data_IF_404564163805
#
_entry.id   IF_404564163805
#
_cell.length_a   1.000
_cell.length_b   1.000
_cell.length_c   1.000
_cell.angle_alpha   90.00
_cell.angle_beta   90.00
_cell.angle_gamma   90.00
#
_symmetry.space_group_name_H-M   'P 1'
#
loop_
_entity.id
_entity.type
_entity.pdbx_description
1 polymer ?
#
# COMPACT_ATOMS: atom_id res chain seq x y z
N UNK A 1 17.90 -7.12 -13.48
CA UNK A 1 17.17 -7.68 -14.32
C UNK A 1 16.50 -9.40 -14.01
N UNK A 2 15.87 -9.09 -12.66
CA UNK A 2 15.16 -10.30 -12.72
C UNK A 2 14.18 -10.96 -13.58
N UNK A 3 13.96 -12.14 -13.93
CA UNK A 3 12.90 -12.73 -14.67
C UNK A 3 11.69 -11.67 -14.74
N UNK A 4 11.57 -10.93 -15.73
CA UNK A 4 9.87 -10.30 -15.75
C UNK A 4 8.61 -11.04 -15.67
N UNK A 5 8.59 -11.43 -14.26
CA UNK A 5 6.91 -11.79 -13.44
C UNK A 5 6.63 -10.88 -12.79
N UNK A 6 5.37 -10.22 -13.91
CA UNK A 6 5.02 -9.52 -13.41
C UNK A 6 4.38 -9.44 -11.45
N UNK A 7 5.06 -9.01 -10.94
CA UNK A 7 4.45 -8.68 -9.30
C UNK A 7 3.85 -7.71 -8.75
N UNK A 8 2.80 -8.01 -8.78
CA UNK A 8 1.62 -6.87 -7.89
C UNK A 8 1.96 -6.60 -6.60
N UNK A 9 2.47 -7.24 -5.32
CA UNK A 9 2.40 -7.35 -4.38
C UNK A 9 2.77 -5.72 -3.92
N UNK A 10 3.80 -4.98 -4.53
CA UNK A 10 3.81 -3.83 -4.28
C UNK A 10 2.69 -2.76 -4.56
N UNK A 11 2.52 -3.17 -5.71
CA UNK A 11 1.14 -2.47 -5.76
C UNK A 11 -0.24 -2.56 -4.93
N UNK A 12 -0.20 -3.54 -4.20
CA UNK A 12 -1.30 -4.55 -3.34
C UNK A 12 -0.66 -3.88 -2.18
N UNK A 13 0.55 -3.57 -1.79
CA UNK A 13 1.13 -2.68 -0.19
C UNK A 13 0.49 -1.42 -0.52
N UNK A 14 0.94 -0.30 -1.86
CA UNK A 14 1.02 0.64 -1.86
C UNK A 14 -0.89 1.19 -1.60
N UNK A 15 -1.66 0.42 -2.20
CA UNK A 15 -2.97 0.29 -2.09
C UNK A 15 -3.67 0.06 -0.19
N UNK A 16 -2.87 -0.77 -0.30
CA UNK A 16 -3.17 -0.93 1.43
C UNK A 16 -3.04 0.06 2.39
N UNK A 17 -1.40 0.82 2.31
CA UNK A 17 -0.99 1.79 3.02
C UNK A 17 -2.02 3.31 2.34
N UNK A 18 -2.87 3.39 1.36
CA UNK A 18 -3.11 4.51 1.09
C UNK A 18 -4.77 4.46 1.52
N UNK A 19 -4.89 2.91 1.73
CA UNK A 19 -6.54 2.42 2.55
C UNK A 19 -6.28 2.98 3.79
N UNK A 20 -5.04 3.19 4.05
CA UNK A 20 -5.12 3.67 5.72
C UNK A 20 -4.30 5.08 6.17
N UNK A 21 -4.37 5.83 4.37
CA UNK A 21 -4.42 7.24 5.00
C UNK A 21 -5.42 7.92 3.98
N UNK A 22 -5.37 8.00 2.67
CA UNK A 22 -6.91 8.89 1.93
C UNK A 22 -7.87 8.36 1.91
N UNK A 23 -8.63 9.46 1.92
CA UNK A 23 -10.24 9.50 1.86
C UNK A 23 -10.51 8.61 0.63
N UNK A 24 -10.15 8.78 -0.82
CA UNK A 24 -10.02 8.40 -1.61
C UNK A 24 -8.43 8.59 -2.67
N UNK A 25 -8.47 7.48 -3.34
CA UNK A 25 -7.60 7.52 -3.84
C UNK A 25 -7.60 6.51 -5.55
N UNK A 26 -7.05 7.41 -6.60
CA UNK A 26 -6.80 6.39 -8.01
C UNK A 26 -5.77 5.97 -8.07
N UNK A 27 -6.06 4.75 -7.82
CA UNK A 27 -4.27 3.53 -8.47
C UNK A 27 -4.58 3.97 -9.98
N UNK A 28 -3.63 3.79 -10.41
CA UNK A 28 -2.64 3.70 -11.85
C UNK A 28 -1.73 3.33 -12.14
N UNK A 29 -1.58 2.17 -12.55
CA UNK A 29 -0.47 1.07 -12.65
C UNK A 29 -0.77 0.30 -13.85
N UNK A 30 0.30 -0.07 -14.48
CA UNK A 30 0.33 -1.06 -15.76
C UNK A 30 0.03 -2.26 -14.78
N UNK A 31 0.54 -2.61 -13.56
CA UNK A 31 0.14 -3.95 -12.99
C UNK A 31 -1.59 -4.23 -12.54
N UNK A 32 -2.24 -3.12 -11.68
CA UNK A 32 -3.78 -3.24 -11.37
C UNK A 32 -4.28 -2.69 -12.47
N UNK A 33 -4.19 -2.02 -13.70
CA UNK A 33 -4.56 -1.99 -15.03
C UNK A 33 -4.73 -3.48 -15.50
N UNK A 34 -3.84 -4.45 -15.63
CA UNK A 34 -4.11 -5.89 -15.72
C UNK A 34 -5.16 -6.45 -14.92
N UNK A 35 -4.65 -6.26 -13.56
CA UNK A 35 -5.82 -6.67 -12.22
C UNK A 35 -7.11 -6.26 -12.65
N UNK A 36 -7.72 -5.23 -12.91
CA UNK A 36 -9.19 -4.93 -13.70
C UNK A 36 -9.76 -5.42 -14.40
N UNK A 37 -8.50 -5.71 -15.38
CA UNK A 37 -9.26 -6.35 -16.64
C UNK A 37 -9.68 -7.70 -16.41
N UNK A 38 -8.24 -8.70 -15.80
CA UNK A 38 -8.45 -10.15 -15.36
C UNK A 38 -9.77 -10.02 -14.64
N UNK A 39 -10.21 -9.31 -13.80
CA UNK A 39 -11.66 -9.06 -12.96
C UNK A 39 -12.87 -9.31 -13.98
N UNK A 40 -12.78 -8.40 -14.67
CA UNK A 40 -13.66 -7.79 -15.86
C UNK A 40 -14.00 -9.50 -16.77
N UNK A 41 -12.77 -10.04 -17.29
CA UNK A 41 -12.62 -11.47 -17.92
C UNK A 41 -12.98 -12.41 -17.27
N UNK A 42 -12.48 -12.24 -16.36
CA UNK A 42 -13.50 -13.97 -15.15
C UNK A 42 -14.80 -13.35 -15.19
N UNK A 43 -15.47 -12.33 -15.55
CA UNK A 43 -16.73 -12.57 -15.19
C UNK A 43 -17.75 -12.66 -16.84
N UNK A 44 -16.61 -12.02 -17.61
CA UNK A 44 -17.21 -12.07 -19.36
C UNK A 44 -17.47 -13.19 -19.73
N UNK A 45 -18.48 -13.76 -20.70
CA UNK A 45 -18.82 -15.16 -20.84
C UNK A 45 -17.86 -15.45 -22.31
N UNK A 46 -17.66 -17.29 -22.25
CA UNK A 46 -16.95 -17.50 -23.32
C UNK A 46 -16.43 -16.30 -24.61
N UNK A 47 -15.12 -16.18 -24.95
CA UNK A 47 -14.55 -15.78 -25.69
C UNK A 47 -13.88 -14.20 -25.36
N UNK A 48 -14.45 -13.70 -24.68
CA UNK A 48 -13.61 -12.31 -24.20
C UNK A 48 -12.41 -11.97 -24.45
N UNK A 49 -11.90 -13.14 -23.53
CA UNK A 49 -10.00 -13.41 -23.42
C UNK A 49 -9.87 -14.05 -24.86
N UNK A 50 -10.37 -14.49 -25.64
CA UNK A 50 -9.74 -14.51 -26.94
C UNK A 50 -9.57 -13.51 -28.29
N UNK A 51 -10.81 -12.41 -27.53
CA UNK A 51 -10.48 -11.04 -28.29
C UNK A 51 -9.31 -10.37 -27.87
N UNK A 52 -9.03 -10.69 -26.07
CA UNK A 52 -8.07 -9.35 -25.59
C UNK A 52 -7.02 -9.97 -25.91
N UNK A 53 -6.48 -11.34 -26.24
CA UNK A 53 -5.23 -12.38 -26.84
C UNK A 53 -5.04 -11.47 -28.09
N UNK A 54 -6.08 -12.14 -28.94
CA UNK A 54 -5.87 -11.15 -30.34
C UNK A 54 -5.40 -9.86 -30.77
N UNK A 55 -5.69 -9.25 -29.42
CA UNK A 55 -5.07 -7.39 -29.67
C UNK A 55 -3.65 -7.56 -28.89
N UNK A 56 -2.87 -8.45 -28.81
CA UNK A 56 -1.46 -8.39 -28.10
C UNK A 56 -0.57 -9.00 -29.58
N UNK A 57 0.07 -7.90 -29.50
CA UNK A 57 1.27 -7.99 -30.47
C UNK A 57 2.49 -8.87 -30.45
N UNK A 58 3.21 -10.12 -31.04
CA UNK A 58 3.91 -10.79 -30.74
C UNK A 58 4.72 -10.67 -29.39
N UNK A 59 5.27 -9.43 -29.44
CA UNK A 59 6.30 -9.16 -28.19
C UNK A 59 5.42 -8.88 -26.89
N UNK A 60 4.44 -8.63 -27.00
CA UNK A 60 3.43 -8.56 -25.79
C UNK A 60 3.45 -9.85 -25.37
N UNK A 61 2.35 -10.51 -26.19
CA UNK A 61 2.34 -12.15 -25.79
C UNK A 61 3.64 -12.92 -25.46
N UNK A 62 5.01 -12.37 -26.16
CA UNK A 62 5.96 -13.61 -25.82
C UNK A 62 6.50 -12.78 -24.27
N UNK A 63 6.22 -11.78 -23.77
CA UNK A 63 6.46 -10.87 -22.64
C UNK A 63 5.58 -11.56 -21.07
N UNK A 64 4.08 -11.45 -21.83
CA UNK A 64 3.18 -11.92 -20.74
C UNK A 64 3.66 -13.49 -20.79
N UNK A 65 3.36 -14.50 -21.41
CA UNK A 65 3.08 -15.51 -21.20
C UNK A 65 4.43 -16.80 -21.68
N UNK A 66 5.70 -16.15 -21.75
CA UNK A 66 6.63 -16.61 -22.41
C UNK A 66 7.15 -17.50 -22.14
N UNK A 67 6.50 -18.54 -20.97
CA UNK A 67 6.98 -20.10 -20.04
C UNK A 67 5.56 -21.23 -20.71
N UNK A 68 4.73 -20.69 -21.09
CA UNK A 68 3.09 -21.61 -21.56
C UNK A 68 2.21 -21.57 -22.84
N UNK A 69 3.05 -20.77 -23.69
CA UNK A 69 2.56 -20.71 -24.72
C UNK A 69 3.03 -21.53 -26.56
N UNK A 70 2.86 -22.10 -26.80
CA UNK A 70 3.46 -23.16 -27.93
C UNK A 70 3.66 -22.13 -29.06
N UNK A 71 5.20 -21.97 -29.98
CA UNK A 71 5.42 -21.07 -30.92
C UNK A 71 4.22 -20.96 -31.85
N UNK A 72 3.40 -21.57 -31.99
CA UNK A 72 1.97 -21.66 -32.74
C UNK A 72 0.67 -20.97 -32.17
N UNK A 73 0.82 -19.92 -31.16
CA UNK A 73 0.01 -19.50 -30.53
C UNK A 73 -1.52 -19.17 -31.03
N UNK A 74 -0.67 -18.06 -31.90
CA UNK A 74 -1.54 -17.25 -32.83
C UNK A 74 -2.74 -18.03 -33.94
N UNK A 75 -2.44 -18.95 -34.11
CA UNK A 75 -3.03 -20.13 -34.69
C UNK A 75 -4.07 -20.73 -34.29
N UNK A 76 -3.50 -21.07 -33.03
CA UNK A 76 -4.57 -21.43 -32.15
C UNK A 76 -5.63 -20.31 -31.26
N UNK A 77 -5.42 -19.20 -31.25
CA UNK A 77 -6.16 -18.41 -30.79
C UNK A 77 -6.85 -17.81 -32.53
N UNK A 78 -7.12 -18.46 -33.22
CA UNK A 78 -7.74 -18.27 -34.47
C UNK A 78 -8.81 -19.15 -34.07
N UNK A 79 -8.34 -19.95 -33.31
CA UNK A 79 -9.99 -21.47 -32.95
C UNK A 79 -10.78 -20.64 -31.53
N UNK A 80 -9.85 -20.11 -30.53
CA UNK A 80 -10.89 -19.34 -29.50
C UNK A 80 -11.93 -18.08 -30.03
N UNK A 81 -11.63 -17.37 -31.10
CA UNK A 81 -12.16 -16.15 -32.18
C UNK A 81 -13.46 -16.94 -32.80
N UNK A 82 -13.21 -18.11 -33.30
CA UNK A 82 -13.84 -18.36 -34.11
C UNK A 82 -14.33 -20.46 -34.48
N UNK A 83 -14.94 -21.21 -33.64
CA UNK A 83 -14.73 -22.54 -33.28
C UNK A 83 -15.17 -22.93 -34.30
N UNK A 84 -14.82 -23.26 -35.54
CA UNK A 84 -15.83 -23.93 -36.69
C UNK A 84 -16.14 -25.24 -36.42
N UNK A 85 -15.21 -26.12 -35.51
CA UNK A 85 -15.10 -27.53 -35.64
C UNK A 85 -15.88 -28.19 -34.13
N UNK A 86 -15.60 -29.13 -33.72
CA UNK A 86 -16.36 -29.82 -32.85
C UNK A 86 -14.95 -29.89 -31.86
N UNK A 87 -13.64 -30.27 -32.63
CA UNK A 87 -12.16 -30.24 -32.23
C UNK A 87 -11.87 -28.89 -32.26
N UNK A 88 -12.19 -27.86 -32.88
CA UNK A 88 -11.85 -26.44 -32.05
C UNK A 88 -12.83 -26.04 -30.83
N UNK A 89 -13.73 -26.51 -30.84
CA UNK A 89 -14.95 -26.23 -29.58
C UNK A 89 -14.00 -26.59 -28.16
N UNK A 90 -13.24 -28.06 -28.46
CA UNK A 90 -12.52 -28.44 -26.85
C UNK A 90 -11.58 -27.80 -26.80
N UNK A 91 -10.63 -27.69 -28.19
CA UNK A 91 -8.93 -26.99 -27.99
C UNK A 91 -9.45 -25.69 -27.38
N UNK A 92 -10.65 -24.78 -27.96
CA UNK A 92 -10.87 -23.38 -27.08
C UNK A 92 -11.38 -23.34 -25.79
N UNK A 93 -11.92 -24.01 -25.13
CA UNK A 93 -12.12 -24.41 -24.08
C UNK A 93 -10.99 -24.50 -23.69
N UNK A 94 -10.24 -25.81 -23.62
CA UNK A 94 -8.98 -26.44 -22.81
C UNK A 94 -7.84 -24.66 -22.83
N UNK A 95 -7.83 -24.44 -23.29
CA UNK A 95 -7.37 -22.93 -23.83
C UNK A 95 -7.26 -22.33 -23.02
N UNK A 96 -9.08 -21.83 -23.04
CA UNK A 96 -9.57 -21.02 -22.07
C UNK A 96 -9.36 -21.28 -20.53
N UNK A 97 -9.79 -22.89 -19.97
CA UNK A 97 -9.88 -22.93 -18.52
C UNK A 97 -8.61 -23.51 -18.37
N UNK A 98 -7.25 -23.26 -19.27
CA UNK A 98 -5.79 -23.29 -18.89
C UNK A 98 -5.60 -21.97 -18.22
N UNK A 99 -5.68 -20.27 -19.39
CA UNK A 99 -5.64 -19.20 -19.18
C UNK A 99 -6.30 -18.62 -18.25
N UNK A 100 -7.66 -19.15 -17.65
CA UNK A 100 -8.49 -18.91 -16.48
C UNK A 100 -7.67 -19.14 -15.07
N UNK A 101 -7.20 -20.46 -14.97
CA UNK A 101 -6.32 -20.92 -14.15
C UNK A 101 -4.96 -20.22 -13.66
N UNK A 102 -4.22 -19.54 -14.92
CA UNK A 102 -3.23 -18.89 -15.03
C UNK A 102 -3.61 -17.29 -14.40
N UNK A 103 -4.75 -16.68 -14.79
CA UNK A 103 -5.12 -15.85 -14.63
C UNK A 103 -5.84 -15.35 -13.17
N UNK A 104 -6.19 -16.42 -12.57
CA UNK A 104 -6.92 -17.07 -11.42
C UNK A 104 -5.29 -16.93 -10.28
N UNK A 105 -4.26 -17.37 -10.56
CA UNK A 105 -3.30 -17.93 -9.61
C UNK A 105 -2.84 -16.44 -9.96
N UNK A 106 -2.87 -16.27 -10.74
CA UNK A 106 -1.56 -14.40 -10.96
C UNK A 106 -2.32 -13.49 -10.14
N UNK A 107 -4.06 -13.20 -9.87
CA UNK A 107 -4.30 -12.65 -9.20
C UNK A 107 -4.79 -13.17 -7.42
N UNK A 108 -4.59 -14.42 -7.40
CA UNK A 108 -4.04 -15.16 -6.32
C UNK A 108 -2.98 -14.23 -5.28
N UNK A 109 -1.89 -15.06 -6.43
CA UNK A 109 -0.73 -14.92 -5.80
C UNK A 109 0.08 -13.67 -5.61
N UNK A 110 -0.24 -12.39 -6.53
CA UNK A 110 -0.59 -11.21 -6.23
C UNK A 110 -0.85 -10.76 -5.36
N UNK A 111 -2.02 -11.07 -4.46
CA UNK A 111 -2.49 -10.33 -3.43
C UNK A 111 -3.35 -9.54 -3.99
N UNK A 112 -4.14 -9.36 -5.08
CA UNK A 112 -5.08 -8.54 -5.78
C UNK A 112 -6.06 -8.79 -4.79
N UNK A 113 -6.72 -9.86 -4.98
CA UNK A 113 -7.83 -10.40 -4.04
C UNK A 113 -8.37 -9.43 -3.10
N UNK A 114 -7.38 -9.51 -2.10
CA UNK A 114 -7.38 -8.46 -0.62
C UNK A 114 -7.82 -7.05 -1.48
N UNK A 115 -7.67 -6.60 -2.25
CA UNK A 115 -7.67 -4.99 -2.73
C UNK A 115 -9.70 -4.95 -2.90
N UNK A 116 -10.13 -6.14 -3.13
CA UNK A 116 -11.54 -6.38 -3.23
C UNK A 116 -12.95 -5.20 -2.74
N UNK A 117 -12.46 -5.46 -0.85
CA UNK A 117 -12.76 -5.02 0.75
C UNK A 117 -12.44 -3.28 -0.28
N UNK A 118 -11.42 -2.93 -0.76
CA UNK A 118 -11.00 -1.46 -0.66
C UNK A 118 -11.36 -0.81 -1.84
N UNK A 119 -11.55 -1.73 -3.18
CA UNK A 119 -12.58 -1.23 -4.53
C UNK A 119 -13.91 -0.71 -3.63
N UNK A 120 -14.62 -1.89 -2.75
CA UNK A 120 -16.00 -1.81 -2.71
C UNK A 120 -16.63 -0.57 -1.96
N UNK A 121 -15.41 -0.29 -0.96
CA UNK A 121 -15.51 0.88 -0.04
C UNK A 121 -15.29 2.13 -0.95
N UNK A 122 -14.98 2.27 -1.84
CA UNK A 122 -14.74 3.28 -2.59
C UNK A 122 -13.47 4.03 -2.51
N UNK A 123 -12.48 3.90 -1.69
CA UNK A 123 -11.38 3.95 -1.17
C UNK A 123 -10.06 3.90 -1.88
N UNK A 124 -10.37 2.72 -2.81
CA UNK A 124 -9.07 2.74 -3.81
C UNK A 124 -9.97 2.77 -5.11
N UNK A 125 -9.80 3.83 -5.82
CA UNK A 125 -10.85 3.34 -6.93
C UNK A 125 -9.90 3.21 -7.99
N UNK A 126 -10.04 2.76 -9.52
CA UNK A 126 -9.30 2.65 -10.49
C UNK A 126 -9.88 3.36 -11.87
N UNK A 127 -9.05 4.16 -12.56
CA UNK A 127 -9.63 4.63 -13.94
C UNK A 127 -10.26 3.24 -14.76
N UNK A 128 -11.30 3.99 -15.63
CA UNK A 128 -12.08 2.99 -16.47
C UNK A 128 -11.77 2.89 -17.48
N UNK A 129 -10.45 3.12 -17.61
CA UNK A 129 -9.21 3.34 -18.99
C UNK A 129 -9.57 1.67 -19.53
N UNK A 130 -10.54 1.41 -19.94
CA UNK A 130 -10.27 0.40 -21.03
C UNK A 130 -9.14 0.31 -21.91
N UNK A 131 -8.40 -0.58 -21.36
CA UNK A 131 -7.14 -0.81 -22.79
C UNK A 131 -7.85 -1.75 -23.41
N UNK A 132 -7.74 -0.56 -24.84
CA UNK A 132 -8.40 -0.85 -26.06
C UNK A 132 -7.37 -2.10 -26.46
N UNK A 133 -8.22 -3.26 -27.07
CA UNK A 133 -7.44 -4.24 -27.62
C UNK A 133 -6.71 -4.37 -28.88
N UNK A 134 -6.57 -3.03 -29.20
CA UNK A 134 -5.90 -2.65 -30.36
C UNK A 134 -4.59 -2.16 -29.83
N UNK A 135 -2.98 -2.04 -31.00
CA UNK A 135 -2.11 -2.21 -30.69
C UNK A 135 -1.50 -0.49 -30.50
N UNK A 136 -2.37 -0.20 -29.44
CA UNK A 136 -2.01 1.44 -28.96
C UNK A 136 -2.07 1.31 -27.02
N UNK A 137 -2.02 0.40 -26.75
CA UNK A 137 -2.01 0.08 -25.29
C UNK A 137 -1.79 0.95 -24.20
N UNK A 138 0.06 1.24 -25.14
CA UNK A 138 0.90 2.60 -24.35
C UNK A 138 0.69 3.58 -24.56
N UNK A 139 -0.08 3.95 -25.72
CA UNK A 139 -0.74 5.36 -25.88
C UNK A 139 -1.36 5.96 -25.26
N UNK A 140 -2.76 4.97 -24.98
CA UNK A 140 -3.95 4.97 -24.32
C UNK A 140 -3.40 4.82 -22.63
N UNK A 141 -3.01 4.31 -22.20
CA UNK A 141 -2.19 4.22 -20.74
C UNK A 141 -1.42 5.90 -20.73
N UNK A 142 -0.89 5.76 -21.30
CA UNK A 142 -0.25 7.58 -21.22
C UNK A 142 -1.10 8.17 -21.63
N UNK A 143 -1.96 8.35 -22.24
CA UNK A 143 -3.28 9.56 -22.48
C UNK A 143 -3.74 9.60 -21.16
N UNK A 144 -4.05 8.39 -20.77
CA UNK A 144 -4.87 8.75 -19.61
C UNK A 144 -3.89 9.37 -18.51
N UNK A 145 -2.55 8.45 -18.18
CA UNK A 145 -1.47 9.23 -17.44
C UNK A 145 -1.74 10.76 -17.31
N UNK A 146 -1.88 11.13 -18.09
CA UNK A 146 -2.11 12.80 -18.94
C UNK A 146 -2.64 12.93 -18.32
N UNK A 147 -4.28 13.19 -18.64
CA UNK A 147 -5.30 13.41 -18.21
C UNK A 147 -5.24 13.44 -16.85
N UNK A 148 -5.24 12.06 -16.24
CA UNK A 148 -4.99 12.42 -14.35
C UNK A 148 -3.94 12.86 -13.87
N UNK A 149 -2.96 12.82 -13.91
CA UNK A 149 -1.58 14.38 -14.11
C UNK A 149 -2.66 15.85 -14.11
N UNK A 150 -3.15 15.74 -15.15
CA UNK A 150 -3.84 17.12 -15.19
C UNK A 150 -5.17 17.00 -14.53
N UNK A 151 -5.44 16.46 -13.97
CA UNK A 151 -6.87 16.48 -13.04
C UNK A 151 -6.61 17.17 -11.53
N UNK A 152 -7.41 18.22 -11.36
CA UNK A 152 -7.32 18.54 -9.74
C UNK A 152 -7.89 17.91 -8.69
N UNK A 153 -9.05 17.13 -9.07
CA UNK A 153 -10.02 16.73 -8.46
C UNK A 153 -9.45 15.43 -7.85
N UNK A 154 -8.56 14.94 -8.90
CA UNK A 154 -8.33 13.09 -8.55
C UNK A 154 -6.88 13.49 -7.50
N UNK A 155 -6.61 12.39 -6.59
CA UNK A 155 -5.48 11.99 -5.67
C UNK A 155 -4.58 10.74 -5.96
N UNK A 156 -4.33 11.00 -7.28
CA UNK A 156 -3.18 9.68 -7.67
C UNK A 156 -2.40 9.24 -7.49
N UNK A 157 -2.30 7.71 -7.26
CA UNK A 157 -1.05 6.98 -6.72
C UNK A 157 -0.30 5.97 -7.93
N UNK A 158 0.65 6.38 -7.77
CA UNK A 158 1.38 5.36 -9.07
C UNK A 158 2.51 4.61 -8.59
N UNK A 159 2.71 3.55 -8.83
CA UNK A 159 3.68 2.87 -8.51
C UNK A 159 5.36 3.66 -9.38
N UNK A 160 5.91 2.70 -8.65
CA UNK A 160 7.75 3.57 -9.06
C UNK A 160 8.18 3.81 -10.71
N UNK A 161 7.19 2.73 -11.30
CA UNK A 161 7.04 2.33 -12.79
C UNK A 161 6.29 3.24 -13.26
N UNK A 162 5.13 3.81 -13.29
CA UNK A 162 4.41 4.60 -13.47
C UNK A 162 4.80 6.15 -12.91
N UNK A 163 5.36 5.68 -11.87
CA UNK A 163 5.83 7.46 -11.45
C UNK A 163 6.84 8.03 -12.33
N UNK A 164 7.88 6.68 -12.76
CA UNK A 164 9.19 7.79 -13.64
C UNK A 164 8.55 8.12 -14.99
N UNK A 165 7.15 7.16 -15.60
CA UNK A 165 6.88 7.44 -16.49
C UNK A 165 5.98 9.45 -16.92
N UNK A 166 5.30 9.26 -15.58
CA UNK A 166 4.63 10.76 -14.80
C UNK A 166 5.87 11.75 -14.89
N UNK A 167 7.18 11.42 -13.90
CA UNK A 167 8.39 12.18 -13.91
C UNK A 167 8.64 12.75 -15.97
N UNK A 168 9.21 11.75 -16.37
CA UNK A 168 9.45 11.94 -17.96
C UNK A 168 8.48 13.11 -18.70
N UNK A 169 7.15 12.57 -18.37
CA UNK A 169 6.16 13.41 -19.61
C UNK A 169 6.05 14.47 -19.03
N UNK A 170 6.23 14.93 -17.26
CA UNK A 170 6.43 16.14 -16.70
C UNK A 170 7.86 16.97 -17.22
N UNK A 171 9.24 16.51 -17.57
CA UNK A 171 10.33 17.03 -17.87
C UNK A 171 10.25 17.15 -18.92
N UNK A 172 9.74 16.74 -19.73
CA UNK A 172 9.70 16.44 -21.59
C UNK A 172 8.80 17.81 -21.37
N UNK A 173 7.92 18.38 -20.78
CA UNK A 173 6.91 19.17 -21.34
C UNK A 173 5.43 18.50 -21.96
N UNK A 174 5.11 17.14 -22.20
CA UNK A 174 4.09 16.41 -22.74
C UNK A 174 3.46 16.85 -21.60
N UNK A 175 3.01 16.93 -20.16
CA UNK A 175 1.56 17.36 -19.73
C UNK A 175 2.57 17.91 -18.50
N UNK A 176 1.22 18.99 -18.56
CA UNK A 176 1.50 20.23 -17.17
C UNK A 176 0.03 19.74 -16.35
N UNK A 177 0.94 19.50 -14.73
CA UNK A 177 0.64 18.74 -14.13
C UNK A 177 -0.63 19.78 -13.34
N UNK A 178 -1.00 19.52 -12.54
CA UNK A 178 -2.29 19.86 -11.89
C UNK A 178 -1.57 20.65 -10.77
N UNK A 179 -1.47 21.66 -10.42
CA UNK A 179 -0.49 22.21 -9.21
C UNK A 179 -1.24 21.61 -8.18
N UNK A 180 -2.44 21.31 -7.60
CA UNK A 180 -3.27 20.34 -6.53
C UNK A 180 -3.31 19.18 -6.71
N UNK A 181 -3.22 18.50 -7.97
CA UNK A 181 -2.69 16.99 -8.19
C UNK A 181 -0.79 16.93 -7.95
N UNK A 182 -0.09 17.19 -8.21
CA UNK A 182 1.39 17.63 -7.24
C UNK A 182 1.16 17.67 -5.83
N UNK A 183 0.56 18.30 -5.37
CA UNK A 183 0.64 18.36 -3.81
C UNK A 183 -0.35 17.20 -3.39
N UNK A 184 -0.89 16.59 -3.60
CA UNK A 184 -2.09 15.64 -3.40
C UNK A 184 -1.41 14.24 -3.65
N UNK A 185 -0.57 13.82 -4.72
CA UNK A 185 0.37 13.14 -5.31
C UNK A 185 1.57 13.12 -3.70
N UNK A 186 1.95 14.48 -3.60
CA UNK A 186 2.82 14.33 -2.62
C UNK A 186 2.93 13.93 -1.04
N UNK A 187 1.19 14.20 -1.10
CA UNK A 187 0.83 14.27 0.48
C UNK A 187 0.05 12.76 0.21
N UNK A 188 0.18 11.93 -0.44
CA UNK A 188 -0.22 10.07 -0.97
C UNK A 188 0.99 10.03 -0.85
N UNK A 189 1.77 10.13 -0.73
CA UNK A 189 3.50 9.86 -1.32
C UNK A 189 3.95 9.58 0.60
N UNK A 190 4.00 10.51 1.30
CA UNK A 190 4.24 11.12 2.27
C UNK A 190 3.45 10.14 3.23
N UNK A 191 2.16 10.27 3.10
CA UNK A 191 0.92 9.69 3.90
C UNK A 191 1.21 8.04 4.08
N UNK A 192 1.14 7.52 2.83
CA UNK A 192 1.20 6.24 2.52
C UNK A 192 2.23 5.36 2.58
N UNK A 193 3.53 5.97 2.25
CA UNK A 193 5.08 6.09 2.89
C UNK A 193 5.41 5.51 4.10
N UNK A 194 4.82 6.43 5.18
CA UNK A 194 4.95 5.95 6.41
C UNK A 194 4.32 4.97 7.06
N UNK A 195 2.78 4.90 6.77
CA UNK A 195 2.34 3.72 6.67
C UNK A 195 3.30 2.23 6.57
N UNK A 196 3.58 2.42 4.98
CA UNK A 196 4.14 1.12 4.84
C UNK A 196 5.70 1.04 5.05
N UNK A 197 5.89 1.23 6.72
CA UNK A 197 7.03 1.33 7.02
C UNK A 197 6.78 0.82 8.33
N UNK A 198 5.33 0.35 8.40
CA UNK A 198 5.02 -0.10 9.93
C UNK A 198 5.27 -1.63 10.02
N UNK A 199 6.19 -2.05 11.05
CA UNK A 199 6.35 -3.59 10.41
C UNK A 199 5.22 -4.61 10.88
N UNK A 200 4.14 -4.31 11.50
CA UNK A 200 3.05 -5.02 11.10
C UNK A 200 1.86 -5.29 10.26
N UNK A 201 2.19 -3.94 9.52
CA UNK A 201 1.32 -3.66 8.31
C UNK A 201 1.70 -4.65 6.83
N UNK A 202 2.99 -5.00 6.89
CA UNK A 202 2.67 -5.73 5.22
C UNK A 202 2.02 -6.85 5.48
N UNK A 203 1.49 -7.92 6.63
CA UNK A 203 0.68 -9.05 7.13
C UNK A 203 -0.36 -9.11 7.29
N UNK A 204 -1.21 -7.51 7.47
CA UNK A 204 -2.29 -7.46 8.07
C UNK A 204 -3.13 -7.23 6.97
N UNK A 205 -4.77 -8.15 7.03
CA UNK A 205 -5.68 -8.11 5.60
C UNK A 205 -6.33 -7.22 5.81
N UNK A 206 -6.92 -6.46 4.44
CA UNK A 206 -7.21 -5.49 4.59
C UNK A 206 -8.55 -5.50 5.34
N UNK A 207 -9.84 -6.25 5.08
CA UNK A 207 -10.65 -5.55 6.17
C UNK A 207 -10.39 -5.38 8.03
N UNK A 208 -9.39 -6.01 8.47
CA UNK A 208 -8.58 -5.33 9.15
C UNK A 208 -8.15 -3.91 9.09
N UNK A 209 -7.45 -4.12 8.41
CA UNK A 209 -6.95 -2.52 8.13
C UNK A 209 -8.29 -1.44 7.66
N UNK A 210 -9.52 -1.68 7.13
CA UNK A 210 -10.25 -1.02 7.29
C UNK A 210 -11.17 -0.81 8.33
N UNK A 211 -11.52 -2.10 9.19
CA UNK A 211 -11.82 -2.11 11.07
C UNK A 211 -11.14 -0.61 11.37
N UNK A 212 -9.86 -0.99 11.42
CA UNK A 212 -8.35 -0.34 12.02
C UNK A 212 -8.93 1.29 12.07
N UNK A 213 -8.98 1.64 10.53
CA UNK A 213 -9.02 2.82 9.94
C UNK A 213 -10.45 3.44 10.31
N UNK A 214 -11.85 2.81 10.52
CA UNK A 214 -13.01 3.20 11.22
C UNK A 214 -13.04 3.36 12.73
N UNK A 215 -12.24 2.67 13.59
CA UNK A 215 -11.88 2.71 14.60
C UNK A 215 -11.12 4.12 15.50
N UNK A 216 -10.11 4.65 14.18
CA UNK A 216 -8.84 5.17 14.71
C UNK A 216 -9.42 6.44 14.10
N UNK A 217 -11.08 7.24 13.61
CA UNK A 217 -10.86 7.90 12.71
C UNK A 217 -10.37 9.49 13.23
N UNK A 218 -10.51 9.49 14.40
CA UNK A 218 -10.23 10.76 15.07
C UNK A 218 -8.64 11.18 15.42
N UNK A 219 -7.87 10.02 15.69
CA UNK A 219 -6.32 10.12 15.25
C UNK A 219 -6.00 10.27 14.01
N UNK A 220 -6.70 9.51 13.09
CA UNK A 220 -6.21 10.03 11.23
C UNK A 220 -6.54 10.86 10.78
N UNK A 221 -7.44 11.46 11.11
CA UNK A 221 -7.87 13.19 10.73
C UNK A 221 -6.51 14.06 11.34
N UNK A 222 -5.95 13.64 12.59
CA UNK A 222 -4.84 14.07 12.93
C UNK A 222 -3.67 14.19 11.98
N UNK A 223 -3.51 12.77 11.97
CA UNK A 223 -2.53 12.26 11.10
C UNK A 223 -2.19 12.74 9.48
N UNK A 224 -3.66 12.82 9.23
CA UNK A 224 -3.45 13.38 7.62
C UNK A 224 -2.97 15.16 7.75
N UNK A 225 -3.78 15.66 9.04
CA UNK A 225 -3.05 16.58 9.33
C UNK A 225 -1.86 17.35 9.35
N UNK A 226 -0.78 16.41 9.97
CA UNK A 226 0.37 16.03 9.84
C UNK A 226 1.26 15.65 8.37
N UNK A 227 0.48 15.22 7.57
CA UNK A 227 1.11 14.95 6.70
C UNK A 227 1.08 15.48 5.49
N UNK A 228 0.29 16.79 5.64
CA UNK A 228 0.18 18.23 4.86
C UNK A 228 1.40 18.58 5.75
N UNK A 229 1.84 18.95 6.68
CA UNK A 229 2.98 19.57 6.93
C UNK A 229 4.12 18.63 6.98
N UNK A 230 4.57 17.64 6.80
CA UNK A 230 5.70 16.63 6.38
C UNK A 230 6.01 17.06 5.41
N UNK A 231 4.73 16.76 4.14
CA UNK A 231 5.25 16.63 3.11
C UNK A 231 5.49 18.18 2.39
N UNK A 232 5.14 19.44 3.33
CA UNK A 232 6.06 20.45 2.56
C UNK A 232 7.08 20.28 3.44
N UNK A 233 8.16 20.07 4.14
CA UNK A 233 9.42 19.92 4.46
C UNK A 233 10.18 19.26 3.64
N UNK A 234 9.59 18.25 2.60
CA UNK A 234 10.38 17.71 1.05
C UNK A 234 10.51 18.39 0.52
N UNK A 235 11.44 18.20 -0.09
CA UNK A 235 12.01 19.53 -1.45
C UNK A 235 11.85 18.13 -2.58
N UNK A 236 11.58 17.00 -2.46
CA UNK A 236 11.88 16.03 -4.34
C UNK A 236 10.37 16.50 -3.95
N UNK A 237 10.42 16.26 -5.16
CA UNK A 237 8.78 16.08 -6.26
C UNK A 237 7.95 14.84 -5.84
N UNK A 238 6.69 14.26 -6.25
CA UNK A 238 5.98 13.01 -5.75
C UNK A 238 6.41 12.14 -7.10
N UNK A 239 6.99 12.69 -7.97
CA UNK A 239 7.09 11.63 -8.91
C UNK A 239 8.71 10.88 -9.27
N UNK A 240 9.63 11.77 -8.56
CA UNK A 240 10.61 11.28 -8.54
C UNK A 240 11.69 10.51 -7.91
N UNK A 241 12.54 9.88 -8.39
CA UNK A 241 12.98 8.47 -8.12
C UNK A 241 13.99 8.32 -7.17
N UNK A 242 14.05 9.79 -6.56
CA UNK A 242 14.28 9.53 -4.88
C UNK A 242 13.51 9.81 -4.14
N UNK A 243 11.96 10.15 -4.40
CA UNK A 243 11.08 10.24 -3.72
C UNK A 243 10.90 9.11 -2.59
N UNK A 244 11.34 7.88 -2.45
CA UNK A 244 11.23 6.92 -2.12
C UNK A 244 12.25 7.06 -0.69
N UNK A 245 13.13 7.90 -1.47
CA UNK A 245 14.36 7.69 -0.42
C UNK A 245 14.21 8.92 0.87
N UNK A 246 13.44 10.03 0.25
CA UNK A 246 13.64 10.96 1.00
C UNK A 246 12.75 10.71 2.52
N UNK A 247 11.26 9.91 1.87
CA UNK A 247 10.24 9.53 2.72
C UNK A 247 10.95 8.64 3.70
N UNK A 248 12.28 8.04 3.22
CA UNK A 248 13.04 7.10 4.56
C UNK A 248 13.83 7.98 5.46
N UNK A 249 14.18 9.48 4.56
CA UNK A 249 15.28 10.05 5.54
C UNK A 249 14.39 10.58 6.68
N UNK A 250 12.67 11.33 6.40
CA UNK A 250 11.88 11.14 7.13
C UNK A 250 11.44 10.55 7.75
N UNK A 251 11.24 9.45 7.87
CA UNK A 251 10.78 8.16 8.93
C UNK A 251 11.96 8.30 9.51
N UNK A 252 13.28 8.05 9.35
CA UNK A 252 14.25 8.00 10.04
C UNK A 252 14.98 9.19 11.21
N UNK A 253 14.70 10.23 10.44
CA UNK A 253 15.08 11.42 11.40
C UNK A 253 13.86 12.22 12.79
N UNK A 254 12.85 12.33 11.94
CA UNK A 254 11.01 12.69 12.32
C UNK A 254 10.49 11.92 13.20
N UNK A 255 9.69 11.02 12.04
CA UNK A 255 8.64 10.52 12.61
C UNK A 255 9.11 8.81 13.66
N UNK A 256 10.06 8.03 13.13
CA UNK A 256 10.12 6.91 14.26
C UNK A 256 10.81 7.26 15.71
N UNK A 257 11.59 8.42 15.74
CA UNK A 257 11.78 9.01 17.08
C UNK A 257 10.80 9.64 17.93
N UNK A 258 9.83 10.03 17.19
CA UNK A 258 8.76 10.76 17.75
C UNK A 258 7.85 10.01 18.26
N UNK A 259 8.22 8.84 17.40
CA UNK A 259 7.10 7.21 17.91
C UNK A 259 7.20 6.40 19.13
N UNK A 260 9.10 6.62 19.05
CA UNK A 260 9.24 6.27 20.68
C UNK A 260 8.93 7.12 21.49
N UNK A 261 8.88 8.53 21.37
CA UNK A 261 8.53 9.38 22.84
C UNK A 261 7.15 9.08 22.52
N UNK A 262 6.06 8.78 22.20
CA UNK A 262 4.51 8.32 22.13
C UNK A 262 4.72 7.55 22.95
N UNK A 263 5.36 6.52 23.12
CA UNK A 263 5.60 4.82 23.54
C UNK A 263 5.93 5.14 25.18
N UNK A 264 7.21 5.99 25.27
CA UNK A 264 7.73 5.93 26.64
C UNK A 264 6.98 6.97 27.53
N UNK A 265 6.41 7.86 26.71
CA UNK A 265 5.25 9.09 27.38
C UNK A 265 3.87 8.23 28.50
N UNK A 266 3.64 7.39 26.88
CA UNK A 266 2.59 6.03 27.37
C UNK A 266 2.89 4.81 28.67
N UNK A 267 4.18 4.73 28.46
CA UNK A 267 4.73 3.59 29.84
C UNK A 267 4.55 4.74 31.15
N UNK A 268 4.89 5.30 30.93
CA UNK A 268 5.42 6.78 32.37
C UNK A 268 4.23 7.08 32.73
N UNK A 269 3.24 6.95 31.79
CA UNK A 269 1.70 7.24 33.04
C UNK A 269 1.18 5.76 32.97
N UNK A 270 1.19 4.67 32.75
CA UNK A 270 0.58 3.48 33.36
C UNK A 270 -0.32 2.94 31.97
N UNK A 271 -0.72 3.69 30.84
CA UNK A 271 -1.21 3.78 29.98
C UNK A 271 -1.46 2.78 28.93
N UNK A 272 -0.26 1.90 29.02
CA UNK A 272 0.10 0.53 28.04
C UNK A 272 -0.49 -0.45 28.78
N UNK A 273 -1.04 -0.73 30.06
CA UNK A 273 -1.41 -1.41 30.71
C UNK A 273 -2.89 -1.81 30.75
N UNK A 274 -3.30 -0.10 31.01
CA UNK A 274 -5.30 -0.23 30.61
C UNK A 274 -5.47 0.07 29.29
N UNK A 275 -4.63 0.28 28.15
CA UNK A 275 -5.20 -0.06 27.06
C UNK A 275 -4.97 -1.39 26.69
N UNK A 276 -3.80 -2.36 26.90
CA UNK A 276 -4.26 -3.51 26.76
C UNK A 276 -5.32 -4.75 27.43
N UNK A 277 -5.07 -4.02 28.78
CA UNK A 277 -6.79 -4.31 29.60
C UNK A 277 -8.19 -4.30 28.96
N UNK A 278 -8.30 -3.10 28.43
CA UNK A 278 -9.15 -2.53 27.86
C UNK A 278 -9.61 -3.24 26.09
N UNK A 279 -8.62 -3.45 25.71
CA UNK A 279 -8.70 -4.43 24.41
C UNK A 279 -8.52 -5.83 25.09
N UNK A 280 -8.85 -6.35 26.02
CA UNK A 280 -9.22 -7.91 26.21
C UNK A 280 -7.63 -8.59 26.07
N UNK A 281 -6.45 -8.66 25.87
CA UNK A 281 -5.38 -9.16 25.64
C UNK A 281 -4.59 -9.56 26.58
N UNK A 282 -3.82 -10.82 26.42
CA UNK A 282 -2.85 -11.17 26.89
C UNK A 282 -1.56 -9.98 27.66
N UNK A 283 -0.94 -10.33 28.34
CA UNK A 283 0.40 -9.23 29.11
C UNK A 283 1.65 -9.81 27.86
N UNK A 284 1.88 -11.14 27.67
CA UNK A 284 2.78 -11.78 27.35
C UNK A 284 3.33 -11.56 25.62
N UNK A 285 2.28 -11.23 24.58
CA UNK A 285 2.41 -10.94 23.47
C UNK A 285 2.74 -9.99 23.01
N UNK A 286 2.17 -8.61 23.62
CA UNK A 286 2.70 -7.03 23.20
C UNK A 286 4.21 -6.95 23.60
N UNK A 287 4.73 -7.16 24.62
CA UNK A 287 6.38 -7.24 24.97
C UNK A 287 7.28 -7.89 23.63
N UNK A 288 7.05 -8.93 23.73
CA UNK A 288 7.32 -9.53 22.21
C UNK A 288 7.26 -8.58 21.25
N UNK A 289 6.04 -7.99 20.26
CA UNK A 289 5.64 -7.15 18.92
C UNK A 289 6.27 -5.76 19.35
N UNK A 290 6.47 -5.28 20.67
CA UNK A 290 6.79 -3.74 21.35
C UNK A 290 8.34 -3.58 21.16
N UNK A 291 8.70 -4.68 21.60
CA UNK A 291 10.37 -5.39 21.53
C UNK A 291 11.14 -4.76 20.02
N UNK A 292 10.56 -5.41 18.85
CA UNK A 292 11.41 -5.19 17.92
C UNK A 292 11.32 -3.91 16.90
N UNK A 293 10.85 -2.95 17.54
CA UNK A 293 11.27 -1.69 16.49
C UNK A 293 12.19 -1.42 16.84
N UNK A 294 13.10 -0.95 17.81
CA UNK A 294 14.50 -0.65 17.88
C UNK A 294 15.44 -1.24 17.10
N UNK A 295 15.13 -2.80 17.00
CA UNK A 295 16.01 -3.83 16.42
C UNK A 295 16.25 -4.15 15.12
N UNK A 296 15.11 -3.78 14.49
CA UNK A 296 14.94 -3.90 12.89
C UNK A 296 15.57 -2.79 12.37
N UNK A 297 15.64 -1.47 12.44
CA UNK A 297 16.47 -0.43 11.50
C UNK A 297 18.04 -0.25 11.74
N UNK A 298 18.57 -0.33 12.89
CA UNK A 298 20.02 -0.84 13.22
C UNK A 298 20.85 -1.87 12.86
N UNK A 299 21.47 -1.83 11.62
CA UNK A 299 21.49 -3.10 11.06
C UNK A 299 22.18 -4.32 11.93
N UNK A 300 21.78 -5.86 11.72
CA UNK A 300 22.01 -6.86 12.32
C UNK A 300 23.45 -7.15 12.84
N UNK A 301 24.46 -6.18 12.78
CA UNK A 301 25.53 -6.76 13.27
C UNK A 301 26.29 -6.50 14.75
N UNK A 302 25.12 -5.86 15.25
CA UNK A 302 25.60 -5.29 16.87
C UNK A 302 24.84 -6.15 18.06
N UNK A 303 23.53 -6.68 17.54
CA UNK A 303 22.49 -7.41 18.47
C UNK A 303 22.98 -8.60 19.56
N UNK A 304 24.13 -8.68 20.13
CA UNK A 304 24.41 -9.73 20.83
C UNK A 304 24.45 -9.51 21.98
N UNK A 305 23.37 -8.42 22.79
CA UNK A 305 23.13 -8.06 24.01
C UNK A 305 22.43 -7.36 23.96
N UNK A 306 20.75 -8.04 23.74
CA UNK A 306 19.60 -7.63 24.52
C UNK A 306 19.78 -7.11 26.11
N UNK A 307 20.44 -7.51 26.82
CA UNK A 307 19.98 -7.55 28.00
C UNK A 307 20.99 -5.75 28.81
N UNK A 308 21.53 -5.37 27.49
CA UNK A 308 21.36 -3.66 28.68
C UNK A 308 21.14 -2.97 28.69
N UNK A 309 19.96 -2.69 27.35
CA UNK A 309 19.13 -2.13 27.48
C UNK A 309 17.84 -2.32 28.54
N UNK A 310 17.72 -3.51 28.85
CA UNK A 310 16.55 -3.77 29.94
C UNK A 310 17.23 -3.24 31.19
N UNK A 311 18.21 -3.06 31.65
CA UNK A 311 19.08 -2.74 32.31
C UNK A 311 18.76 -1.30 32.81
N UNK A 312 18.71 -0.47 32.18
CA UNK A 312 19.18 0.67 32.06
C UNK A 312 17.78 1.40 32.96
N UNK A 313 16.85 0.77 32.94
CA UNK A 313 14.91 1.16 33.75
C UNK A 313 15.11 0.56 34.69
N UNK A 314 15.99 0.11 35.67
CA UNK A 314 16.14 -0.75 37.16
C UNK A 314 16.58 0.07 38.22
N UNK A 315 16.90 1.44 37.75
CA UNK A 315 17.57 2.01 38.83
C UNK A 315 16.97 3.59 39.49
N UNK A 316 15.87 3.80 39.60
CA UNK A 316 14.70 4.45 39.87
C UNK A 316 14.57 4.19 41.44
N UNK A 317 15.22 4.53 42.66
CA UNK A 317 14.65 4.19 44.10
C UNK A 317 13.40 4.69 43.93
N UNK A 318 12.72 4.33 45.07
CA UNK A 318 11.56 4.92 45.33
C UNK A 318 11.01 5.65 46.71
N UNK A 319 10.30 7.11 45.96
CA UNK A 319 9.97 7.92 47.14
C UNK A 319 8.70 8.73 46.08
N UNK A 320 7.58 8.38 46.81
CA UNK A 320 6.53 9.03 46.42
C UNK A 320 5.45 8.65 47.66
N UNK A 321 5.95 8.53 48.92
CA UNK A 321 4.36 9.07 50.07
C UNK A 321 4.28 10.20 50.07
N UNK A 322 2.96 10.36 49.97
CA UNK A 322 1.65 11.57 50.10
C UNK A 322 1.67 12.41 48.87
N UNK A 323 0.37 12.02 47.52
CA UNK A 323 -0.54 12.93 47.46
C UNK A 323 -1.68 11.85 46.80
N UNK A 324 -2.28 10.88 47.35
CA UNK A 324 -3.56 10.73 46.29
C UNK A 324 -4.69 11.52 46.88
N UNK A 325 -5.01 12.40 45.57
CA UNK A 325 -5.54 13.26 45.57
C UNK A 325 -5.59 14.17 44.35
N UNK A 326 -4.42 14.40 43.89
CA UNK A 326 -4.44 15.29 42.55
C UNK A 326 -3.94 14.51 41.29
N UNK A 327 -3.65 12.99 41.60
CA UNK A 327 -2.97 12.32 40.33
C UNK A 327 -3.67 11.64 39.14
N UNK A 328 -5.53 11.57 39.54
CA UNK A 328 -6.01 11.30 38.57
C UNK A 328 -6.20 12.09 37.92
N UNK A 329 -6.29 13.54 37.71
CA UNK A 329 -6.49 14.98 37.05
C UNK A 329 -5.47 14.80 36.05
N UNK A 330 -4.10 14.87 36.65
CA UNK A 330 -2.88 14.81 35.85
C UNK A 330 -2.19 13.92 35.09
N UNK A 331 -2.95 12.68 35.15
CA UNK A 331 -2.80 11.34 34.37
C UNK A 331 -4.23 11.55 33.34
N UNK A 332 -5.03 11.98 33.41
CA UNK A 332 -6.38 12.00 32.46
C UNK A 332 -5.90 13.60 31.38
N UNK A 333 -5.25 14.03 32.36
CA UNK A 333 -4.33 15.14 31.31
C UNK A 333 -3.26 15.17 30.21
N UNK A 334 -2.26 14.46 30.81
CA UNK A 334 -1.49 13.50 30.45
C UNK A 334 -1.72 12.57 29.39
N UNK A 335 -2.53 11.63 29.29
CA UNK A 335 -3.16 10.98 28.53
C UNK A 335 -4.08 11.63 27.44
N UNK A 336 -5.17 12.83 27.60
CA UNK A 336 -5.47 13.11 26.33
C UNK A 336 -4.61 14.02 25.67
N UNK A 337 -3.30 14.48 26.20
CA UNK A 337 -2.17 15.19 25.67
C UNK A 337 -1.30 13.97 24.29
N UNK A 338 -1.14 13.08 25.03
CA UNK A 338 -0.51 11.95 23.93
C UNK A 338 -1.36 11.34 23.01
N UNK A 339 -2.58 11.08 23.11
CA UNK A 339 -3.62 10.39 22.12
C UNK A 339 -4.06 11.34 21.47
N UNK A 340 -3.59 12.73 21.73
CA UNK A 340 -3.69 13.48 20.69
C UNK A 340 -2.94 14.17 19.75
N UNK A 341 -1.88 13.47 19.95
CA UNK A 341 -0.67 13.82 19.47
C UNK A 341 -0.25 13.41 17.64
N UNK A 342 0.11 14.06 16.59
CA UNK A 342 -0.38 14.17 15.72
C UNK A 342 0.22 12.67 14.94
N UNK A 343 1.08 12.34 15.33
CA UNK A 343 1.77 11.10 15.01
C UNK A 343 1.37 9.44 15.73
N UNK A 344 -0.08 9.93 16.73
CA UNK A 344 -0.39 8.84 17.49
C UNK A 344 -1.45 7.58 16.76
N UNK A 345 -1.49 8.22 15.56
CA UNK A 345 -2.76 7.08 14.26
C UNK A 345 -1.41 5.89 14.18
N UNK A 346 -0.04 6.63 13.80
CA UNK A 346 0.89 5.47 13.59
C UNK A 346 1.46 4.84 14.59
N UNK A 347 1.51 5.06 15.80
CA UNK A 347 1.73 4.32 16.75
C UNK A 347 0.58 2.91 17.19
N UNK A 348 -0.70 3.74 17.59
CA UNK A 348 -1.79 2.74 17.71
C UNK A 348 -2.38 1.61 16.48
N UNK A 349 -2.19 2.22 15.17
CA UNK A 349 -1.67 1.37 13.95
C UNK A 349 -1.12 -0.07 14.43
N UNK A 350 0.08 0.69 14.40
CA UNK A 350 1.18 -0.55 14.56
C UNK A 350 0.93 -1.66 15.37
N UNK A 351 0.59 -0.86 16.82
CA UNK A 351 0.05 -1.74 18.19
C UNK A 351 -0.58 -2.89 17.85
N UNK A 352 -1.98 -2.21 17.37
CA UNK A 352 -3.07 -2.94 16.86
C UNK A 352 -2.70 -3.80 15.63
N UNK A 353 -2.20 -4.23 15.18
CA UNK A 353 -1.65 -5.08 13.88
C UNK A 353 -0.67 -5.82 14.26
N UNK A 354 -0.35 -5.64 15.46
CA UNK A 354 0.70 -6.45 16.12
C UNK A 354 0.21 -7.72 16.59
N UNK A 355 -1.02 -7.88 16.97
CA UNK A 355 -1.97 -8.37 17.72
C UNK A 355 -2.86 -9.09 17.59
#
# INVERSE_FOLDING_TARGET
MTNGEIDARHDVELAKAALLYADSVEMYSATMTLIGHSELFANSGPGAFGDLLAGLTDAEATHLIRSQLNPDWRNELSYLRNPQTPAHRRLAREIEEELQKVIRTFVHDSGAIDLAPAFRAGIVTQSDTVLSISGDQAEAFLVELQRLLADNSVRLLVDAETGEFAQALIDEGLVQPGTLSLKHAKEALVGSGLIARLPAFHQAPTDELLNLRSDLGGPLARYRSAVVQLSQTLTTPAFDTAAAEAVNDLWTSDVAPELVEIRESLADHGLVREIVKSAGQDVGSVIKGVAAWPAIYMGLDHMTNLSTWVAAAATAVPAASAHVGKGAVARYTGRRAITRHELFYLYETNRRLTH
#
